data_IF_563336046221
#
_entry.id   IF_563336046221
#
_cell.length_a   1.000
_cell.length_b   1.000
_cell.length_c   1.000
_cell.angle_alpha   90.00
_cell.angle_beta   90.00
_cell.angle_gamma   90.00
#
_symmetry.space_group_name_H-M   'P 1'
#
loop_
_entity.id
_entity.type
_entity.pdbx_description
1 polymer ?
#
# COMPACT_ATOMS: atom_id res chain seq x y z
N UNK A 1 12.73 -32.08 16.49
CA UNK A 1 11.27 -32.29 16.40
C UNK A 1 10.65 -31.39 15.71
N UNK A 2 9.64 -31.73 14.71
CA UNK A 2 8.68 -30.91 14.05
C UNK A 2 7.50 -30.42 15.05
N UNK A 3 7.05 -29.27 15.02
CA UNK A 3 6.00 -28.67 15.86
C UNK A 3 5.01 -27.99 15.42
N UNK A 4 3.52 -28.27 15.94
CA UNK A 4 2.46 -27.26 15.31
C UNK A 4 2.45 -26.23 16.36
N UNK A 5 2.13 -24.65 15.73
CA UNK A 5 2.38 -23.67 17.20
C UNK A 5 0.93 -22.74 16.18
N UNK A 6 -0.10 -22.57 17.18
CA UNK A 6 -0.87 -22.04 16.88
C UNK A 6 -0.54 -20.10 16.85
N UNK A 7 -0.85 -19.46 15.85
CA UNK A 7 -0.90 -17.78 15.96
C UNK A 7 -2.23 -17.57 16.55
N UNK A 8 -2.00 -16.73 17.91
CA UNK A 8 -2.95 -16.21 18.65
C UNK A 8 -3.96 -15.08 17.63
N UNK A 9 -3.46 -14.50 16.75
CA UNK A 9 -3.85 -12.87 15.93
C UNK A 9 -4.12 -13.81 15.04
N UNK A 10 -3.72 -14.81 13.61
CA UNK A 10 -4.29 -15.23 12.70
C UNK A 10 -5.35 -16.51 12.93
N UNK A 11 -5.14 -17.04 14.27
CA UNK A 11 -5.96 -18.14 14.64
C UNK A 11 -5.16 -19.45 13.47
N UNK A 12 -4.37 -19.28 12.82
CA UNK A 12 -3.92 -20.60 11.67
C UNK A 12 -2.48 -21.56 12.62
N UNK A 13 -2.50 -22.34 12.33
CA UNK A 13 -1.69 -23.41 12.91
C UNK A 13 -0.46 -23.52 11.50
N UNK A 14 0.42 -23.32 12.65
CA UNK A 14 2.24 -23.22 11.60
C UNK A 14 2.80 -24.19 11.70
N UNK A 15 3.56 -24.96 10.82
CA UNK A 15 4.01 -25.89 11.00
C UNK A 15 5.70 -25.15 11.83
N UNK A 16 6.36 -25.55 11.92
CA UNK A 16 7.86 -25.61 12.56
C UNK A 16 8.20 -26.89 12.85
N UNK A 17 9.72 -26.94 11.62
CA UNK A 17 10.47 -27.53 11.60
C UNK A 17 12.31 -27.05 12.09
N UNK A 18 12.40 -27.39 13.26
CA UNK A 18 13.64 -27.18 13.95
C UNK A 18 15.10 -27.70 13.41
N UNK A 19 15.08 -28.71 12.76
CA UNK A 19 15.51 -29.88 11.52
C UNK A 19 16.05 -28.97 10.47
N UNK A 20 15.69 -28.16 9.92
CA UNK A 20 15.79 -28.30 8.35
C UNK A 20 15.91 -26.06 8.77
N UNK A 21 16.42 -25.98 9.26
CA UNK A 21 16.82 -24.19 9.32
C UNK A 21 17.37 -23.97 7.85
N UNK A 22 16.29 -22.88 7.28
CA UNK A 22 17.21 -21.96 6.66
C UNK A 22 17.76 -20.92 7.25
N UNK A 23 18.56 -20.42 6.55
CA UNK A 23 19.62 -19.51 7.01
C UNK A 23 19.63 -18.66 6.33
N UNK A 24 19.75 -16.96 6.62
CA UNK A 24 19.15 -15.49 6.00
C UNK A 24 20.18 -15.82 4.58
N UNK A 25 21.03 -16.70 4.17
CA UNK A 25 21.34 -16.63 2.82
C UNK A 25 20.52 -18.11 2.61
N UNK A 26 19.74 -18.52 2.92
CA UNK A 26 18.83 -19.34 1.63
C UNK A 26 17.86 -18.78 1.35
N UNK A 27 17.71 -17.52 1.04
CA UNK A 27 16.37 -17.39 0.76
C UNK A 27 16.86 -16.08 -0.05
N UNK A 28 16.68 -16.17 -1.32
CA UNK A 28 16.86 -15.27 -2.90
C UNK A 28 16.41 -13.91 -1.90
N UNK A 29 16.97 -13.37 -1.85
CA UNK A 29 16.50 -11.54 -1.99
C UNK A 29 16.93 -11.24 -3.34
N UNK A 30 15.79 -10.74 -4.55
CA UNK A 30 15.78 -10.35 -5.82
C UNK A 30 15.77 -9.06 -5.68
N UNK A 31 17.04 -8.36 -5.55
CA UNK A 31 17.29 -6.90 -6.00
C UNK A 31 16.55 -6.46 -7.00
N UNK A 32 15.38 -5.60 -6.59
CA UNK A 32 14.55 -5.05 -8.18
C UNK A 32 15.71 -3.78 -8.29
N UNK A 33 16.27 -3.69 -9.07
CA UNK A 33 16.15 -2.75 -10.00
C UNK A 33 14.77 -1.79 -10.34
N UNK A 34 14.73 -0.84 -9.62
CA UNK A 34 13.74 0.00 -10.15
C UNK A 34 14.30 1.05 -10.95
N UNK A 35 13.90 0.79 -12.47
CA UNK A 35 14.27 1.24 -13.34
C UNK A 35 13.36 2.54 -13.22
N UNK A 36 13.67 3.83 -13.42
CA UNK A 36 13.42 5.47 -12.94
C UNK A 36 12.55 5.03 -15.00
N UNK A 37 11.20 4.39 -14.50
CA UNK A 37 10.53 5.24 -15.96
C UNK A 37 9.52 6.12 -16.17
N UNK A 38 8.74 6.15 -16.90
CA UNK A 38 7.84 7.42 -16.29
C UNK A 38 6.99 7.24 -15.21
N UNK A 39 7.91 8.14 -14.09
CA UNK A 39 7.30 8.21 -12.97
C UNK A 39 5.52 9.02 -12.62
N UNK A 40 4.59 8.81 -12.50
CA UNK A 40 3.65 9.54 -11.99
C UNK A 40 3.92 10.36 -10.68
N UNK A 41 4.62 9.70 -9.56
CA UNK A 41 5.02 10.12 -8.29
C UNK A 41 5.92 10.60 -7.98
N UNK A 42 6.78 11.06 -9.13
CA UNK A 42 7.68 11.85 -8.88
C UNK A 42 7.60 13.75 -8.58
N UNK A 43 8.54 14.35 -8.43
CA UNK A 43 8.08 15.58 -8.55
C UNK A 43 8.03 16.14 -9.89
N UNK A 44 7.65 17.18 -10.35
CA UNK A 44 7.04 18.10 -11.95
C UNK A 44 5.81 16.84 -12.30
N UNK A 45 5.48 15.79 -12.01
CA UNK A 45 4.58 14.88 -12.59
C UNK A 45 3.13 14.97 -11.76
N UNK A 46 2.83 15.83 -10.84
CA UNK A 46 1.76 16.14 -10.02
C UNK A 46 0.37 15.94 -11.36
N UNK A 47 0.76 16.76 -12.62
CA UNK A 47 -0.35 16.74 -13.17
C UNK A 47 -0.79 15.05 -13.72
N UNK A 48 -0.17 14.36 -13.44
CA UNK A 48 -0.41 13.04 -14.35
C UNK A 48 -1.08 11.97 -12.78
N UNK A 49 -1.62 12.73 -11.63
CA UNK A 49 -2.07 12.53 -10.59
C UNK A 49 -3.44 13.04 -10.38
N UNK A 50 -4.63 11.96 -9.77
CA UNK A 50 -5.98 12.88 -8.70
C UNK A 50 -5.25 14.19 -8.06
N UNK A 51 -5.77 15.17 -7.73
CA UNK A 51 -5.52 16.34 -7.04
C UNK A 51 -5.30 15.30 -5.43
N UNK A 52 -4.29 15.95 -4.85
CA UNK A 52 -3.90 16.14 -3.43
C UNK A 52 -5.11 16.09 -2.38
N UNK A 53 -5.13 15.71 -1.69
CA UNK A 53 -6.42 15.48 -0.71
C UNK A 53 -5.25 16.13 0.82
N UNK A 54 -3.81 15.79 1.01
CA UNK A 54 -3.21 16.37 1.58
C UNK A 54 -1.96 16.58 1.23
N UNK A 55 -0.81 17.22 2.08
CA UNK A 55 -0.12 17.86 1.66
C UNK A 55 1.54 18.41 2.74
N UNK A 56 2.51 17.77 3.14
CA UNK A 56 3.51 18.34 3.82
C UNK A 56 4.43 19.32 2.88
N UNK A 57 4.28 20.75 2.65
CA UNK A 57 4.87 21.17 2.17
C UNK A 57 5.56 22.49 2.41
N UNK A 58 6.95 23.02 1.22
CA UNK A 58 7.55 24.25 1.47
C UNK A 58 6.71 25.62 1.90
N UNK A 59 7.15 26.15 2.42
CA UNK A 59 6.49 27.54 2.69
C UNK A 59 6.40 28.37 0.93
N UNK A 60 5.16 29.27 0.77
CA UNK A 60 4.93 29.95 -0.80
C UNK A 60 5.17 28.82 -1.51
N UNK A 61 5.12 27.19 -1.64
CA UNK A 61 4.29 26.60 -2.63
C UNK A 61 3.15 26.05 -2.74
N UNK A 62 2.71 25.94 -4.43
CA UNK A 62 1.41 25.49 -4.35
C UNK A 62 0.87 24.13 -4.19
N UNK A 63 -0.18 23.91 -4.10
CA UNK A 63 -1.05 22.82 -4.22
C UNK A 63 -0.78 22.02 -6.00
N UNK A 64 -0.86 20.93 -5.87
CA UNK A 64 -0.62 19.85 -7.05
C UNK A 64 0.66 20.50 -7.92
N UNK A 65 1.64 20.96 -7.16
CA UNK A 65 3.34 21.32 -7.34
C UNK A 65 3.97 20.91 -7.33
N UNK A 66 5.24 20.71 -7.70
CA UNK A 66 6.50 20.82 -6.61
C UNK A 66 6.60 21.67 -5.82
N UNK A 67 7.35 21.09 -4.43
CA UNK A 67 8.08 21.54 -3.39
C UNK A 67 7.21 20.70 -2.44
N UNK A 68 6.83 20.09 -2.06
CA UNK A 68 5.76 18.89 -1.18
C UNK A 68 6.78 17.89 -0.89
N UNK A 69 6.99 17.63 0.65
CA UNK A 69 8.17 16.59 1.21
C UNK A 69 7.04 15.27 1.05
N UNK A 70 5.98 15.11 1.26
CA UNK A 70 4.63 13.83 1.23
C UNK A 70 3.63 14.87 1.36
N UNK A 71 2.96 13.76 0.20
CA UNK A 71 1.43 13.39 -0.14
C UNK A 71 0.88 12.79 -0.01
N UNK A 72 -0.60 13.02 -0.09
CA UNK A 72 -1.55 12.16 -0.29
C UNK A 72 -2.36 12.30 -1.30
N UNK A 73 -2.83 11.22 -2.03
CA UNK A 73 -3.48 11.52 -3.70
C UNK A 73 -4.89 10.19 -2.97
N UNK A 74 -5.78 10.75 -4.11
CA UNK A 74 -6.27 9.32 -4.41
C UNK A 74 -6.19 8.56 -5.02
N UNK A 75 -6.30 6.92 -4.88
CA UNK A 75 -5.62 5.70 -5.59
C UNK A 75 -6.94 6.02 -7.23
N UNK A 76 -6.37 6.26 -8.40
CA UNK A 76 -6.22 6.22 -9.52
C UNK A 76 -7.27 5.12 -9.78
N UNK A 77 -7.05 4.01 -9.06
CA UNK A 77 -7.68 2.59 -9.61
C UNK A 77 -8.40 2.32 -8.01
N UNK A 78 -9.28 3.17 -7.77
CA UNK A 78 -9.08 2.47 -6.25
C UNK A 78 -10.25 1.16 -5.96
N UNK A 79 -10.30 0.29 -5.38
CA UNK A 79 -10.53 -0.56 -4.89
C UNK A 79 -12.41 -0.34 -4.25
N UNK A 80 -12.33 0.69 -3.46
CA UNK A 80 -13.54 0.67 -3.06
C UNK A 80 -13.97 1.82 -3.35
N UNK A 81 -15.33 2.62 -3.74
CA UNK A 81 -16.13 3.78 -3.85
C UNK A 81 -16.36 4.77 -2.35
N UNK A 82 -16.32 5.55 -2.51
CA UNK A 82 -16.10 6.58 -1.00
C UNK A 82 -17.51 7.27 -1.27
N UNK A 83 -18.41 7.00 -2.33
CA UNK A 83 -19.80 7.13 -1.81
C UNK A 83 -20.61 5.89 -2.10
N UNK A 84 -21.58 6.13 -1.56
CA UNK A 84 -23.16 4.78 -0.75
C UNK A 84 -23.08 4.58 0.02
N UNK A 85 -24.20 3.77 0.63
CA UNK A 85 -24.54 3.68 1.99
C UNK A 85 -23.71 2.10 1.71
N UNK A 86 -23.88 1.46 3.49
CA UNK A 86 -23.41 0.35 3.63
C UNK A 86 -24.65 -0.62 3.27
N UNK A 87 -24.24 -1.60 2.21
CA UNK A 87 -25.51 -2.09 1.74
C UNK A 87 -25.03 -4.13 2.12
N UNK A 88 -25.61 -4.91 3.26
CA UNK A 88 -25.33 -6.30 3.45
C UNK A 88 -26.83 -6.90 3.05
N UNK A 89 -26.54 -7.76 2.34
CA UNK A 89 -27.15 -9.16 1.92
C UNK A 89 -26.88 -10.17 2.10
N UNK A 90 -27.51 -11.22 2.53
CA UNK A 90 -27.32 -12.33 3.17
C UNK A 90 -27.56 -13.35 1.20
N UNK A 91 -27.30 -14.70 0.67
CA UNK A 91 -26.98 -14.81 -0.22
C UNK A 91 -27.01 -16.79 0.59
N UNK A 92 -27.95 -17.32 1.01
CA UNK A 92 -28.12 -18.71 1.53
C UNK A 92 -26.89 -18.65 2.69
N UNK A 93 -26.07 -18.58 2.89
CA UNK A 93 -25.05 -19.34 3.61
C UNK A 93 -23.46 -17.96 3.32
N UNK A 94 -24.05 -17.21 2.69
CA UNK A 94 -22.90 -15.98 2.26
C UNK A 94 -23.34 -14.99 2.59
N UNK A 95 -23.07 -14.23 3.39
CA UNK A 95 -22.95 -12.81 3.74
C UNK A 95 -22.07 -11.84 2.32
N UNK A 96 -23.04 -11.12 1.82
CA UNK A 96 -22.26 -9.79 0.86
C UNK A 96 -22.25 -8.88 1.13
N UNK A 97 -21.39 -7.81 0.98
CA UNK A 97 -21.81 -6.30 1.44
C UNK A 97 -21.03 -5.94 0.37
N UNK A 98 -21.40 -4.48 -0.20
CA UNK A 98 -21.21 -3.94 -0.68
C UNK A 98 -19.59 -3.14 -0.58
N UNK A 99 -18.17 -2.95 -1.74
CA UNK A 99 -16.85 -2.02 -1.34
C UNK A 99 -17.15 -0.35 -1.27
N UNK A 100 -17.53 -0.39 0.28
CA UNK A 100 -17.78 1.47 0.27
C UNK A 100 -16.23 1.71 1.22
N UNK A 101 -15.71 2.84 0.60
CA UNK A 101 -14.37 3.52 1.67
C UNK A 101 -13.31 3.71 0.70
N UNK A 102 -12.78 4.63 1.11
CA UNK A 102 -11.84 5.49 0.68
C UNK A 102 -10.20 4.58 0.46
N UNK A 103 -9.85 4.84 -1.07
CA UNK A 103 -8.23 4.16 -1.22
C UNK A 103 -7.61 5.07 -1.78
N UNK A 104 -6.65 5.35 -1.17
CA UNK A 104 -5.31 6.32 -1.16
C UNK A 104 -4.16 5.72 -1.33
N UNK A 105 -3.31 6.64 -2.06
CA UNK A 105 -1.62 6.67 -2.34
C UNK A 105 -0.72 7.58 -1.18
N UNK A 106 -0.10 7.08 -0.84
CA UNK A 106 0.34 7.99 0.49
C UNK A 106 2.21 8.11 -0.24
N UNK A 107 2.68 9.21 -1.48
CA UNK A 107 3.94 9.36 -1.74
C UNK A 107 4.66 10.11 -0.60
N UNK A 108 5.63 9.32 0.17
CA UNK A 108 6.18 9.68 1.36
C UNK A 108 7.40 10.68 1.12
N UNK A 109 8.24 10.52 -0.23
CA UNK A 109 9.34 11.28 -0.30
C UNK A 109 9.34 11.80 -2.04
N UNK A 110 9.42 12.45 -1.64
CA UNK A 110 9.83 13.41 -3.70
C UNK A 110 11.08 12.70 -4.26
N UNK A 111 11.55 12.35 -3.53
CA UNK A 111 12.78 11.54 -3.81
C UNK A 111 12.52 9.83 -3.89
N UNK A 112 12.48 9.57 -5.34
CA UNK A 112 12.38 7.62 -5.76
C UNK A 112 12.77 6.92 -5.63
N UNK A 113 14.19 7.07 -4.79
CA UNK A 113 15.09 5.93 -4.07
C UNK A 113 15.37 6.14 -2.72
N UNK A 114 14.36 6.84 -2.11
CA UNK A 114 14.44 7.05 -0.67
C UNK A 114 14.21 6.13 -0.21
N UNK A 115 14.65 4.85 0.10
CA UNK A 115 13.85 3.44 0.79
C UNK A 115 13.75 4.13 2.14
N UNK A 116 12.85 2.98 2.78
CA UNK A 116 12.29 3.67 4.47
C UNK A 116 13.41 3.42 5.45
#
# INVERSE_FOLDING_TARGET
MPQLRKDPITKRWVIVLNEQAKGPKDFTTTEEQTELGDCPFCPGQESKTPPEILSYREPNTLPNQIGWKMRVIPNRFPALQIEGDLDRTGIGIYDMINGVGAHEVLIESPEPQAGF
#
